data_IF_385096346565
#
_entry.id   IF_385096346565
#
_cell.length_a   1.000
_cell.length_b   1.000
_cell.length_c   1.000
_cell.angle_alpha   90.00
_cell.angle_beta   90.00
_cell.angle_gamma   90.00
#
_symmetry.space_group_name_H-M   'P 1'
#
loop_
_entity.id
_entity.type
_entity.pdbx_description
1 polymer ?
#
# COMPACT_ATOMS: atom_id res chain seq x y z
N UNK A 1 46.04 -35.59 -39.25
CA UNK A 1 45.32 -34.34 -40.33
C UNK A 1 44.36 -33.43 -39.21
N UNK A 2 45.25 -32.24 -38.94
CA UNK A 2 45.39 -31.03 -39.70
C UNK A 2 44.06 -30.43 -39.09
N UNK A 3 43.61 -29.08 -39.10
CA UNK A 3 44.81 -28.40 -38.25
C UNK A 3 43.77 -27.17 -37.05
N UNK A 4 44.62 -26.57 -36.37
CA UNK A 4 44.64 -25.15 -35.81
C UNK A 4 44.26 -23.95 -36.45
N UNK A 5 43.56 -22.58 -36.22
CA UNK A 5 43.79 -21.31 -35.90
C UNK A 5 42.53 -20.60 -35.72
N UNK A 6 42.29 -19.75 -34.62
CA UNK A 6 43.20 -18.75 -34.15
C UNK A 6 42.79 -17.03 -34.56
N UNK A 7 42.29 -16.59 -34.35
CA UNK A 7 42.34 -14.84 -34.25
C UNK A 7 41.95 -14.33 -35.13
N UNK A 8 41.59 -13.07 -35.51
CA UNK A 8 41.58 -11.71 -35.32
C UNK A 8 40.47 -10.22 -35.46
N UNK A 9 40.95 -9.60 -34.18
CA UNK A 9 40.28 -8.11 -33.51
C UNK A 9 40.43 -7.29 -35.18
N UNK A 10 39.67 -6.43 -35.28
CA UNK A 10 40.25 -4.61 -35.35
C UNK A 10 38.93 -4.11 -35.43
N UNK A 11 38.97 -2.74 -34.86
CA UNK A 11 37.98 -1.99 -34.47
C UNK A 11 38.36 -0.43 -35.16
N UNK A 12 37.34 0.39 -34.75
CA UNK A 12 37.64 1.99 -35.26
C UNK A 12 36.42 2.74 -34.55
N UNK A 13 37.67 4.06 -33.96
CA UNK A 13 37.20 4.96 -32.77
C UNK A 13 36.21 6.18 -34.04
N UNK A 14 35.76 6.79 -33.03
CA UNK A 14 35.28 8.29 -33.45
C UNK A 14 34.94 8.61 -32.57
N UNK A 15 35.52 10.44 -32.67
CA UNK A 15 35.40 11.19 -31.22
C UNK A 15 34.23 12.88 -31.57
N UNK A 16 34.21 13.57 -30.56
CA UNK A 16 33.42 14.96 -31.05
C UNK A 16 32.46 15.63 -30.75
N UNK A 17 32.54 16.24 -30.38
CA UNK A 17 31.82 17.52 -29.81
C UNK A 17 30.60 17.45 -28.95
N UNK A 18 30.49 18.56 -28.17
CA UNK A 18 29.84 18.93 -27.27
C UNK A 18 28.74 20.26 -27.97
N UNK A 19 27.98 20.99 -26.97
CA UNK A 19 27.33 22.11 -27.04
C UNK A 19 26.31 22.75 -26.24
N UNK A 20 26.19 23.42 -25.66
CA UNK A 20 24.84 23.64 -24.62
C UNK A 20 24.10 24.68 -25.59
N UNK A 21 22.78 24.73 -25.64
CA UNK A 21 22.02 25.98 -26.32
C UNK A 21 21.04 26.26 -25.01
N UNK A 22 21.46 27.80 -24.67
CA UNK A 22 20.43 28.30 -23.85
C UNK A 22 19.50 28.76 -24.25
N UNK A 23 17.92 29.16 -24.04
CA UNK A 23 16.92 30.29 -24.04
C UNK A 23 16.60 30.70 -25.17
N UNK A 24 15.27 30.96 -25.26
CA UNK A 24 14.63 31.89 -25.83
C UNK A 24 13.33 31.92 -26.02
N UNK A 25 13.30 33.21 -25.06
CA UNK A 25 11.61 33.50 -24.79
C UNK A 25 11.03 33.92 -25.97
N UNK A 26 9.68 34.53 -26.73
CA UNK A 26 9.24 35.57 -27.05
C UNK A 26 8.27 36.04 -25.85
N UNK A 27 8.16 37.56 -25.53
CA UNK A 27 6.88 38.21 -25.21
C UNK A 27 6.19 38.62 -26.30
N UNK A 28 4.90 38.75 -26.02
CA UNK A 28 3.89 39.09 -26.77
C UNK A 28 3.19 40.45 -26.55
N UNK A 29 3.85 41.67 -27.02
CA UNK A 29 2.84 42.53 -26.28
C UNK A 29 1.56 43.22 -27.05
N UNK A 30 0.11 43.71 -26.35
CA UNK A 30 -0.43 44.76 -26.28
C UNK A 30 -1.45 44.62 -28.09
N UNK A 31 -2.81 44.73 -27.16
CA UNK A 31 -3.61 45.49 -28.50
C UNK A 31 -4.80 45.92 -27.69
N UNK A 32 -4.94 47.28 -27.43
CA UNK A 32 -6.00 47.51 -26.41
C UNK A 32 -7.16 48.69 -27.73
N UNK A 33 -8.47 48.58 -27.78
CA UNK A 33 -9.32 49.42 -28.36
C UNK A 33 -10.36 50.11 -27.41
N UNK A 34 -10.29 51.36 -27.53
CA UNK A 34 -11.40 52.47 -26.57
C UNK A 34 -12.49 52.21 -27.26
N UNK A 35 -13.66 52.30 -26.30
CA UNK A 35 -14.99 52.19 -26.71
C UNK A 35 -15.55 53.90 -25.88
N UNK A 36 -16.21 54.65 -26.77
CA UNK A 36 -16.42 56.21 -26.27
C UNK A 36 -17.78 56.02 -24.77
N UNK A 37 -17.26 56.99 -23.81
CA UNK A 37 -18.25 57.33 -23.18
C UNK A 37 -19.85 57.88 -23.46
N UNK A 38 -21.01 57.63 -22.78
CA UNK A 38 -21.78 58.45 -22.69
C UNK A 38 -21.91 58.58 -20.97
N UNK A 39 -22.69 60.01 -20.64
CA UNK A 39 -22.47 60.69 -19.39
C UNK A 39 -23.80 60.33 -18.50
N UNK A 40 -23.81 59.97 -17.07
CA UNK A 40 -24.29 60.53 -15.73
C UNK A 40 -23.97 60.17 -14.92
N UNK A 41 -24.17 61.71 -13.89
CA UNK A 41 -23.19 61.65 -12.69
C UNK A 41 -23.79 60.88 -11.67
N UNK A 42 -23.37 60.29 -10.47
CA UNK A 42 -23.64 59.77 -9.19
C UNK A 42 -22.34 59.11 -8.56
N UNK A 43 -22.69 60.12 -7.43
CA UNK A 43 -21.06 59.55 -6.54
C UNK A 43 -20.79 57.93 -6.14
N UNK A 44 -19.62 57.42 -6.51
CA UNK A 44 -19.24 56.07 -6.21
C UNK A 44 -19.50 55.75 -4.47
N UNK A 45 -19.56 54.77 -4.18
CA UNK A 45 -19.99 54.02 -3.22
C UNK A 45 -18.80 53.13 -2.89
N UNK A 46 -17.81 52.83 -2.19
CA UNK A 46 -16.65 52.27 -1.92
C UNK A 46 -16.65 50.78 -2.19
N UNK A 47 -15.94 50.40 -2.69
CA UNK A 47 -15.92 48.36 -3.08
C UNK A 47 -14.96 47.79 -2.33
N UNK A 48 -15.54 46.88 -2.22
CA UNK A 48 -14.42 45.73 -0.83
C UNK A 48 -13.47 45.70 -1.38
N UNK A 49 -12.27 45.83 -0.64
CA UNK A 49 -10.75 45.55 -0.93
C UNK A 49 -10.34 43.61 -1.21
N UNK A 50 -10.28 43.49 -1.91
CA UNK A 50 -9.88 42.04 -2.43
C UNK A 50 -8.07 41.55 -1.20
N UNK A 51 -8.74 40.80 -0.94
CA UNK A 51 -7.35 40.29 -0.11
C UNK A 51 -6.90 39.32 -0.63
N UNK A 52 -5.97 39.66 -1.47
CA UNK A 52 -3.87 38.56 -1.44
C UNK A 52 -4.23 37.97 -0.88
N UNK A 53 -4.35 36.48 -1.23
CA UNK A 53 -3.79 35.10 -1.68
C UNK A 53 -2.09 35.30 -1.37
N UNK A 54 -1.77 34.49 -0.35
CA UNK A 54 -0.26 34.37 -0.54
C UNK A 54 0.34 33.25 -1.62
N UNK A 55 1.33 33.54 -1.99
CA UNK A 55 1.74 32.31 -2.91
C UNK A 55 2.45 31.55 -2.18
N UNK A 56 2.41 29.94 -2.27
CA UNK A 56 3.22 28.70 -1.77
C UNK A 56 4.28 29.25 -1.88
N UNK A 57 5.42 29.25 -1.25
CA UNK A 57 6.44 28.99 -0.54
C UNK A 57 7.18 27.54 -1.07
N UNK A 58 7.68 27.16 -2.44
CA UNK A 58 8.50 25.95 -2.52
C UNK A 58 9.35 25.68 -1.06
N UNK A 59 9.49 24.27 -0.22
CA UNK A 59 10.15 23.87 0.49
C UNK A 59 10.94 23.17 -0.09
N UNK A 60 12.61 23.44 0.21
CA UNK A 60 13.78 22.42 -0.38
C UNK A 60 14.01 21.14 0.51
N UNK A 61 13.82 20.18 0.16
CA UNK A 61 13.93 18.34 1.28
C UNK A 61 15.15 18.66 1.98
N UNK A 62 14.87 18.96 3.86
CA UNK A 62 15.97 18.90 4.54
C UNK A 62 15.28 18.97 5.71
N UNK A 63 13.85 19.36 5.73
CA UNK A 63 13.61 19.73 7.12
C UNK A 63 12.38 19.08 7.82
N UNK A 64 11.83 17.91 7.61
CA UNK A 64 11.12 16.54 7.94
C UNK A 64 10.81 16.68 9.39
N UNK A 65 12.13 16.42 10.19
CA UNK A 65 12.83 16.68 11.58
C UNK A 65 12.76 17.79 12.08
N UNK A 66 12.25 18.75 11.93
CA UNK A 66 12.47 20.05 12.37
C UNK A 66 10.94 20.51 12.84
N UNK A 67 10.12 20.16 11.99
CA UNK A 67 8.53 21.04 12.25
C UNK A 67 7.56 20.28 12.92
N UNK A 68 8.10 19.36 13.87
CA UNK A 68 7.48 19.18 15.59
C UNK A 68 8.26 19.58 16.74
N UNK A 69 9.19 20.37 16.38
CA UNK A 69 9.85 20.53 17.55
C UNK A 69 9.40 22.29 18.67
N UNK A 70 8.19 22.68 18.17
CA UNK A 70 8.25 23.77 18.89
C UNK A 70 6.56 22.72 19.58
N UNK A 71 6.35 23.65 21.00
CA UNK A 71 5.48 22.44 21.67
C UNK A 71 4.07 23.63 20.82
N UNK A 72 3.84 24.18 19.82
CA UNK A 72 3.03 24.45 19.76
C UNK A 72 2.61 23.82 18.53
N UNK A 73 3.36 23.27 17.61
CA UNK A 73 3.48 22.34 16.86
C UNK A 73 2.80 21.07 16.99
N UNK A 74 3.41 20.36 18.24
CA UNK A 74 3.04 19.35 18.82
C UNK A 74 1.34 19.20 19.50
N UNK A 75 1.12 20.50 20.06
CA UNK A 75 -0.12 21.07 20.09
C UNK A 75 -1.32 21.14 19.24
N UNK A 76 -0.64 21.49 18.03
CA UNK A 76 -1.85 21.45 16.85
C UNK A 76 -2.30 20.28 16.40
N UNK A 77 -1.01 19.42 16.04
CA UNK A 77 -0.86 17.84 15.70
C UNK A 77 -1.50 17.15 16.91
N UNK A 78 -1.59 17.36 18.14
CA UNK A 78 -2.41 16.60 19.12
C UNK A 78 -4.15 17.11 19.19
N UNK A 79 -4.11 18.02 18.90
CA UNK A 79 -5.58 18.51 18.64
C UNK A 79 -6.16 18.05 17.16
N UNK A 80 -5.21 18.10 16.60
CA UNK A 80 -5.75 17.42 14.85
C UNK A 80 -5.91 15.79 15.22
N UNK A 81 -4.93 15.36 15.87
CA UNK A 81 -5.20 13.89 16.09
C UNK A 81 -6.43 13.66 16.88
N UNK A 82 -6.79 14.35 18.14
CA UNK A 82 -8.02 13.98 18.72
C UNK A 82 -9.00 14.50 17.91
N UNK A 83 -9.01 15.37 17.08
CA UNK A 83 -10.19 16.11 16.61
C UNK A 83 -10.62 14.89 15.74
N UNK A 84 -9.46 13.99 14.98
CA UNK A 84 -9.55 12.83 14.25
C UNK A 84 -10.39 11.92 14.76
N UNK A 85 -9.38 11.60 16.54
CA UNK A 85 -10.30 10.72 17.23
C UNK A 85 -11.72 10.91 17.27
N UNK A 86 -12.01 12.05 17.76
CA UNK A 86 -13.33 12.62 18.30
C UNK A 86 -14.81 11.97 17.41
N UNK A 87 -14.34 12.04 16.06
CA UNK A 87 -14.91 12.21 14.90
C UNK A 87 -15.47 11.16 14.17
N UNK A 88 -14.97 9.43 15.39
CA UNK A 88 -15.00 8.18 14.98
C UNK A 88 -15.32 7.40 16.53
N UNK A 89 -16.55 6.86 16.20
CA UNK A 89 -17.07 5.95 17.50
C UNK A 89 -16.30 4.78 18.14
N UNK A 90 -14.87 4.82 17.41
CA UNK A 90 -13.68 4.07 17.42
C UNK A 90 -13.23 3.63 19.16
N UNK A 91 -13.16 2.25 19.65
CA UNK A 91 -12.29 1.99 20.26
C UNK A 91 -11.26 2.51 20.40
N UNK A 92 -10.62 3.15 21.12
CA UNK A 92 -8.89 4.25 21.25
C UNK A 92 -7.91 2.90 21.49
N UNK A 93 -7.33 3.09 19.56
CA UNK A 93 -6.51 1.91 19.65
C UNK A 93 -5.41 2.75 20.64
N UNK A 94 -4.76 2.05 21.56
CA UNK A 94 -3.55 2.93 22.39
C UNK A 94 -2.36 3.40 21.48
N UNK A 95 -1.98 4.49 22.11
CA UNK A 95 -0.74 5.25 21.92
C UNK A 95 0.51 4.54 21.55
N UNK A 96 0.36 3.14 22.09
CA UNK A 96 1.51 2.24 22.14
C UNK A 96 0.94 1.17 20.59
N UNK A 97 -0.15 0.80 21.16
CA UNK A 97 -0.63 -0.09 19.68
C UNK A 97 -0.63 0.79 18.48
N UNK A 98 -0.88 1.99 18.12
CA UNK A 98 -0.25 2.58 17.11
C UNK A 98 1.21 2.68 17.05
N UNK A 99 1.52 3.21 17.28
CA UNK A 99 3.11 3.31 17.21
C UNK A 99 3.65 1.91 17.02
N UNK A 100 3.51 0.79 17.65
CA UNK A 100 4.23 -0.66 17.07
C UNK A 100 3.58 -0.98 15.69
N UNK A 101 2.46 -0.67 15.12
CA UNK A 101 1.67 -0.73 14.02
C UNK A 101 2.09 0.29 13.03
N UNK A 102 2.77 1.52 13.66
CA UNK A 102 3.74 2.58 12.51
C UNK A 102 4.78 1.52 11.82
N UNK A 103 5.36 0.85 13.49
CA UNK A 103 7.11 0.11 12.84
C UNK A 103 6.90 -0.67 12.41
N UNK A 104 6.01 -1.72 12.48
CA UNK A 104 5.22 -2.95 11.82
C UNK A 104 5.54 -2.41 10.21
N UNK A 105 4.63 -1.81 9.57
CA UNK A 105 4.65 -1.23 8.52
C UNK A 105 6.29 -0.36 7.90
N UNK A 106 6.78 0.54 8.87
CA UNK A 106 7.78 0.39 8.71
C UNK A 106 9.05 -0.26 8.12
N UNK A 107 8.83 -2.03 8.84
CA UNK A 107 9.76 -2.58 8.79
C UNK A 107 9.19 -3.58 6.98
N UNK A 108 8.29 -3.65 6.86
CA UNK A 108 7.63 -3.86 5.69
C UNK A 108 8.24 -2.89 4.36
N UNK A 109 8.20 -1.71 4.76
CA UNK A 109 8.77 -0.72 3.81
C UNK A 109 9.96 -1.14 3.46
N UNK A 110 10.73 -1.25 4.41
CA UNK A 110 12.46 -0.73 4.51
C UNK A 110 12.88 -2.91 3.93
N UNK A 111 12.41 -3.41 4.13
CA UNK A 111 12.11 -4.31 3.61
C UNK A 111 12.12 -4.39 1.70
N UNK A 112 11.05 -3.42 1.43
CA UNK A 112 10.75 -4.13 0.01
C UNK A 112 11.63 -2.82 -0.42
N UNK A 113 11.96 -2.08 -0.50
CA UNK A 113 13.15 -1.05 -0.69
C UNK A 113 14.32 -1.11 -0.81
N UNK A 114 14.64 -2.60 0.02
CA UNK A 114 16.13 -3.29 -0.42
C UNK A 114 15.76 -4.22 -1.40
N UNK A 115 14.17 -4.82 -1.69
CA UNK A 115 13.95 -5.85 -2.82
C UNK A 115 14.12 -4.86 -4.11
N UNK A 116 13.27 -3.44 -4.29
CA UNK A 116 13.47 -2.50 -4.99
C UNK A 116 15.16 -2.30 -5.56
N UNK A 117 15.96 -1.81 -4.65
CA UNK A 117 16.94 -1.36 -4.72
C UNK A 117 18.47 -2.81 -4.92
N UNK A 118 17.91 -4.03 -5.27
CA UNK A 118 18.40 -4.84 -5.59
C UNK A 118 18.50 -5.30 -6.83
N UNK A 119 16.83 -4.83 -7.05
CA UNK A 119 16.71 -5.24 -8.80
C UNK A 119 17.15 -4.07 -9.58
N UNK A 120 16.90 -3.01 -9.08
CA UNK A 120 17.99 -1.60 -10.07
C UNK A 120 19.37 -1.72 -9.99
N UNK A 121 19.94 -3.28 -8.65
CA UNK A 121 21.19 -3.13 -9.10
C UNK A 121 21.73 -4.44 -9.85
N UNK A 122 20.57 -5.14 -10.62
CA UNK A 122 20.75 -6.31 -11.31
C UNK A 122 21.10 -7.84 -10.37
N UNK A 123 20.98 -7.60 -9.01
CA UNK A 123 20.75 -8.56 -8.06
C UNK A 123 19.45 -9.87 -8.15
N UNK A 124 19.70 -10.64 -7.96
CA UNK A 124 18.46 -11.82 -7.89
C UNK A 124 17.43 -11.69 -6.88
N UNK A 125 16.14 -11.11 -7.05
CA UNK A 125 14.95 -10.79 -6.36
C UNK A 125 14.33 -12.09 -6.19
N UNK A 126 14.07 -12.84 -5.09
CA UNK A 126 13.03 -14.05 -5.04
C UNK A 126 11.55 -13.81 -4.37
N UNK A 127 10.64 -14.43 -5.27
CA UNK A 127 9.24 -14.30 -4.58
C UNK A 127 9.29 -15.29 -3.51
N UNK A 128 8.19 -14.93 -2.94
CA UNK A 128 7.77 -15.25 -1.23
C UNK A 128 6.47 -16.18 -1.60
N UNK A 129 6.34 -16.44 -2.48
CA UNK A 129 5.00 -17.59 -3.16
C UNK A 129 5.37 -18.63 -3.13
N UNK A 130 4.75 -19.67 -2.44
CA UNK A 130 4.94 -21.31 -2.74
C UNK A 130 4.54 -21.85 -4.40
N UNK A 131 5.51 -22.26 -4.90
CA UNK A 131 5.26 -22.78 -5.93
C UNK A 131 4.55 -23.97 -6.05
N UNK A 132 3.97 -24.66 -6.79
CA UNK A 132 2.95 -25.78 -6.52
C UNK A 132 3.63 -27.35 -6.47
N UNK A 133 3.37 -27.82 -5.02
CA UNK A 133 4.22 -29.21 -4.85
C UNK A 133 4.59 -28.49 -3.66
N UNK A 134 5.32 -27.52 -3.41
CA UNK A 134 5.89 -27.38 -2.33
C UNK A 134 5.43 -27.41 -1.17
N UNK A 135 6.06 -27.50 0.04
CA UNK A 135 5.84 -27.71 1.19
C UNK A 135 6.26 -26.53 2.19
N UNK A 136 5.96 -26.86 3.74
CA UNK A 136 6.75 -25.76 4.84
C UNK A 136 8.33 -26.19 5.19
N UNK A 137 8.64 -27.52 4.49
CA UNK A 137 10.00 -28.53 5.15
C UNK A 137 10.48 -28.26 3.97
N UNK A 138 10.22 -28.09 2.65
CA UNK A 138 10.72 -28.10 1.19
C UNK A 138 10.42 -27.18 0.68
N UNK A 139 10.49 -25.96 0.57
CA UNK A 139 9.77 -24.82 0.17
C UNK A 139 10.60 -24.40 -1.29
N UNK A 140 9.62 -24.10 -2.20
CA UNK A 140 10.22 -23.49 -3.72
C UNK A 140 9.08 -22.36 -3.79
N UNK A 141 9.87 -21.54 -4.62
CA UNK A 141 9.40 -20.24 -4.85
C UNK A 141 8.41 -20.04 -6.24
N UNK A 142 7.82 -19.42 -6.56
CA UNK A 142 7.45 -19.03 -7.97
C UNK A 142 8.85 -18.10 -8.57
N UNK A 143 9.25 -18.41 -10.12
CA UNK A 143 10.22 -17.39 -9.85
C UNK A 143 9.84 -16.44 -10.14
N UNK A 144 10.60 -15.07 -9.93
CA UNK A 144 10.19 -13.43 -10.25
C UNK A 144 10.25 -13.24 -11.83
N UNK A 145 11.76 -13.72 -12.23
CA UNK A 145 11.76 -13.10 -14.08
C UNK A 145 11.77 -11.52 -13.47
N UNK A 146 11.46 -11.49 -15.17
CA UNK A 146 11.41 -9.77 -15.23
C UNK A 146 9.56 -9.28 -14.89
N UNK A 147 8.95 -10.01 -13.93
CA UNK A 147 7.64 -9.24 -13.45
C UNK A 147 7.59 -8.24 -12.74
N UNK A 148 6.55 -7.32 -12.38
CA UNK A 148 6.76 -6.16 -12.23
C UNK A 148 6.38 -6.81 -10.28
N UNK A 149 6.83 -5.78 -9.12
CA UNK A 149 6.87 -6.20 -8.01
C UNK A 149 5.31 -6.00 -7.64
N UNK A 150 5.17 -7.01 -7.24
CA UNK A 150 3.58 -6.79 -6.09
C UNK A 150 3.74 -7.07 -4.27
N UNK A 151 2.76 -6.76 -3.50
CA UNK A 151 2.67 -7.33 -2.16
C UNK A 151 1.42 -7.62 -2.19
N UNK A 152 0.57 -8.81 -1.38
CA UNK A 152 -0.42 -9.54 -1.15
C UNK A 152 -0.51 -9.36 0.45
N UNK A 153 -1.64 -8.51 0.78
CA UNK A 153 -1.85 -7.78 1.89
C UNK A 153 -3.75 -8.61 2.20
N UNK A 154 -3.80 -9.61 3.27
CA UNK A 154 -4.95 -9.73 3.61
C UNK A 154 -5.72 -8.35 4.47
N UNK A 155 -7.13 -8.86 3.82
CA UNK A 155 -7.83 -7.96 4.29
C UNK A 155 -9.26 -8.32 5.62
N UNK A 156 -8.80 -10.00 5.71
CA UNK A 156 -10.08 -10.65 6.97
C UNK A 156 -9.22 -10.28 7.95
N UNK A 157 -9.75 -9.58 9.10
CA UNK A 157 -9.48 -9.71 10.74
C UNK A 157 -9.44 -11.37 11.37
N UNK A 158 -8.27 -11.74 11.54
CA UNK A 158 -8.64 -13.02 12.49
C UNK A 158 -9.53 -12.85 13.00
N UNK A 159 -10.63 -13.99 13.39
CA UNK A 159 -11.22 -13.80 14.30
C UNK A 159 -10.52 -14.03 15.89
N UNK A 160 -10.78 -13.04 16.40
CA UNK A 160 -10.36 -13.47 18.00
C UNK A 160 -11.02 -13.76 18.69
N UNK A 161 -11.44 -15.67 19.13
CA UNK A 161 -12.50 -16.15 19.90
C UNK A 161 -13.56 -17.06 19.23
N UNK A 162 -14.42 -17.35 19.93
CA UNK A 162 -15.82 -18.68 19.57
C UNK A 162 -16.39 -18.43 18.57
N UNK A 163 -16.39 -17.17 17.61
CA UNK A 163 -17.08 -16.56 16.92
C UNK A 163 -16.75 -16.07 15.43
N UNK A 164 -16.36 -17.61 14.75
CA UNK A 164 -16.20 -17.45 13.08
C UNK A 164 -16.87 -16.88 12.28
N UNK A 165 -17.84 -16.12 12.90
CA UNK A 165 -18.38 -15.21 11.98
C UNK A 165 -17.64 -13.61 12.28
N UNK A 166 -17.21 -13.44 13.49
CA UNK A 166 -16.55 -12.04 13.89
C UNK A 166 -15.57 -10.83 12.82
N UNK A 167 -14.81 -12.03 12.04
CA UNK A 167 -14.45 -11.87 10.92
C UNK A 167 -15.11 -11.69 9.77
N UNK A 168 -16.34 -11.53 9.67
CA UNK A 168 -17.59 -10.92 8.22
C UNK A 168 -18.85 -9.87 9.40
N UNK A 169 -18.97 -9.95 10.28
CA UNK A 169 -20.15 -9.01 10.71
C UNK A 169 -19.75 -7.77 10.69
N UNK A 170 -18.24 -7.32 10.67
CA UNK A 170 -18.44 -5.84 10.73
C UNK A 170 -17.65 -5.23 9.39
N UNK A 171 -17.87 -5.85 8.26
CA UNK A 171 -17.66 -5.21 6.89
C UNK A 171 -18.85 -5.91 6.45
N UNK A 172 -20.03 -5.24 6.19
CA UNK A 172 -20.97 -6.34 5.04
C UNK A 172 -20.56 -5.43 3.69
N UNK A 173 -19.80 -4.52 3.07
CA UNK A 173 -19.83 -4.11 1.97
C UNK A 173 -20.54 -3.37 1.28
N UNK A 174 -22.15 -2.72 2.32
CA UNK A 174 -23.12 -2.16 2.43
C UNK A 174 -23.09 -0.64 2.78
N UNK A 175 -21.68 0.35 3.14
CA UNK A 175 -21.30 1.31 3.22
C UNK A 175 -21.93 1.76 4.97
N UNK A 176 -22.14 0.43 5.86
CA UNK A 176 -22.88 1.07 7.24
C UNK A 176 -21.50 0.39 7.89
N UNK A 177 -20.15 -0.20 6.94
CA UNK A 177 -19.24 -0.71 8.12
C UNK A 177 -18.44 0.35 8.99
N UNK A 178 -18.04 -0.38 10.13
CA UNK A 178 -17.75 0.58 10.88
C UNK A 178 -15.83 0.14 10.80
N UNK A 179 -15.66 0.24 10.02
CA UNK A 179 -13.91 0.18 9.85
C UNK A 179 -13.32 1.19 9.71
N UNK A 180 -11.82 1.49 9.86
CA UNK A 180 -10.47 1.96 9.63
C UNK A 180 -9.63 1.56 9.25
N UNK A 181 -8.89 2.67 8.45
CA UNK A 181 -7.35 2.07 8.04
C UNK A 181 -6.22 1.75 9.26
N UNK A 182 -5.41 0.77 9.90
CA UNK A 182 -4.46 0.68 10.58
C UNK A 182 -3.46 1.61 10.65
N UNK A 183 -2.67 2.33 11.27
CA UNK A 183 -2.00 3.37 11.27
C UNK A 183 -0.97 3.01 10.35
N UNK A 184 -0.11 3.21 9.74
CA UNK A 184 0.69 3.28 8.37
C UNK A 184 0.49 2.39 7.64
N UNK A 185 -0.65 1.97 7.57
CA UNK A 185 -0.84 1.40 6.51
C UNK A 185 -1.67 1.95 4.90
N UNK A 186 -1.82 3.26 5.47
CA UNK A 186 -2.27 3.97 4.00
C UNK A 186 -0.91 4.60 3.12
N UNK A 187 -0.30 5.40 3.90
CA UNK A 187 1.05 6.24 4.15
C UNK A 187 1.82 4.99 3.43
N UNK A 188 2.05 3.63 3.67
CA UNK A 188 2.88 2.71 3.51
C UNK A 188 2.78 2.32 2.16
N UNK A 189 1.32 1.74 1.88
CA UNK A 189 0.55 1.20 0.49
C UNK A 189 1.02 2.62 -0.93
N UNK A 190 1.09 3.58 -0.58
CA UNK A 190 1.10 4.51 -1.06
C UNK A 190 2.84 5.16 -1.54
N UNK A 191 3.58 5.16 -0.54
CA UNK A 191 5.15 4.85 -0.67
C UNK A 191 5.60 3.89 -2.09
N UNK A 192 4.77 2.57 -1.79
CA UNK A 192 4.86 1.41 -2.35
C UNK A 192 5.00 1.53 -3.64
N UNK A 193 3.55 2.10 -4.22
CA UNK A 193 2.92 2.79 -5.08
C UNK A 193 4.12 3.55 -5.76
N UNK A 194 4.30 4.57 -5.20
CA UNK A 194 5.55 5.58 -6.15
C UNK A 194 7.19 4.80 -6.53
N UNK A 195 7.31 3.63 -5.74
CA UNK A 195 8.53 3.02 -6.27
C UNK A 195 7.91 1.98 -7.24
N UNK A 196 6.90 1.50 -8.03
CA UNK A 196 6.38 0.95 -8.59
C UNK A 196 5.70 -0.15 -8.34
N UNK A 197 5.68 -0.47 -7.13
CA UNK A 197 5.32 -2.07 -6.05
C UNK A 197 3.81 -2.28 -6.32
N UNK A 198 3.38 -3.03 -6.83
CA UNK A 198 1.85 -2.96 -7.14
C UNK A 198 0.88 -3.62 -5.61
N UNK A 199 0.17 -3.09 -4.69
CA UNK A 199 -0.35 -3.73 -3.56
C UNK A 199 -1.39 -4.42 -4.51
N UNK A 200 -1.89 -5.41 -3.98
CA UNK A 200 -2.94 -6.33 -3.94
C UNK A 200 -3.92 -6.82 -3.04
N UNK A 201 -5.00 -6.45 -3.15
CA UNK A 201 -5.61 -7.38 -1.54
C UNK A 201 -6.50 -8.34 -1.79
N UNK A 202 -6.25 -9.14 -1.00
CA UNK A 202 -7.25 -10.46 -0.85
C UNK A 202 -8.10 -11.11 0.33
N UNK A 203 -9.17 -11.14 0.67
CA UNK A 203 -10.24 -11.82 1.17
C UNK A 203 -10.86 -13.29 1.03
N UNK A 204 -11.32 -13.89 1.63
CA UNK A 204 -11.64 -15.43 1.56
C UNK A 204 -13.77 -14.73 1.53
N UNK A 205 -14.10 -13.60 1.41
CA UNK A 205 -15.38 -13.07 1.10
C UNK A 205 -15.60 -13.52 -0.25
N UNK A 206 -16.71 -13.57 -0.75
CA UNK A 206 -17.43 -13.67 -2.25
C UNK A 206 -17.01 -12.35 -2.52
N UNK A 207 -16.97 -13.04 -3.84
CA UNK A 207 -17.03 -11.77 -5.05
C UNK A 207 -18.27 -11.05 -5.30
N UNK A 208 -19.35 -11.36 -5.06
CA UNK A 208 -20.43 -10.22 -4.95
C UNK A 208 -20.05 -8.84 -4.44
N UNK A 209 -19.20 -9.23 -3.31
CA UNK A 209 -18.98 -8.16 -2.22
C UNK A 209 -17.69 -6.58 -2.88
N UNK A 210 -17.25 -6.94 -4.45
CA UNK A 210 -16.35 -6.86 -4.92
C UNK A 210 -16.26 -5.13 -5.09
N UNK A 211 -17.18 -4.36 -5.48
CA UNK A 211 -17.52 -3.08 -6.09
C UNK A 211 -17.30 -2.39 -4.31
N UNK A 212 -18.28 -2.87 -3.35
CA UNK A 212 -18.48 -2.61 -2.13
C UNK A 212 -16.97 -2.58 -1.74
N UNK A 213 -16.32 -3.22 -1.54
CA UNK A 213 -14.63 -3.56 -1.05
C UNK A 213 -13.66 -2.75 -2.13
N UNK A 214 -13.98 -2.35 -2.75
CA UNK A 214 -13.21 -1.21 -3.60
C UNK A 214 -13.45 -0.05 -3.23
N UNK A 215 -14.86 0.37 -2.51
CA UNK A 215 -15.34 1.49 -2.55
C UNK A 215 -14.80 2.24 -1.20
N UNK A 216 -14.86 0.55 -0.44
CA UNK A 216 -14.61 0.74 1.15
C UNK A 216 -13.35 1.01 0.98
N UNK A 217 -12.10 0.79 0.24
CA UNK A 217 -10.57 0.73 0.29
C UNK A 217 -10.29 2.07 -0.27
N UNK A 218 -11.09 2.60 -1.33
CA UNK A 218 -10.73 4.14 -1.80
C UNK A 218 -11.36 5.29 -0.39
N UNK A 219 -12.55 4.80 -0.04
CA UNK A 219 -12.96 5.71 1.37
C UNK A 219 -11.74 6.13 2.37
N UNK A 220 -11.44 4.56 2.80
CA UNK A 220 -10.03 4.56 3.61
C UNK A 220 -9.20 5.32 3.12
N UNK A 221 -8.64 5.47 2.31
CA UNK A 221 -7.43 6.18 1.52
C UNK A 221 -6.76 5.90 0.95
N UNK A 222 -6.42 4.46 0.91
CA UNK A 222 -5.84 3.67 -0.25
C UNK A 222 -5.78 3.35 -1.68
N UNK A 223 -6.91 3.98 -2.41
CA UNK A 223 -7.03 4.84 -3.26
C UNK A 223 -7.86 3.61 -4.22
N UNK A 224 -7.62 3.63 -5.11
CA UNK A 224 -8.39 2.64 -6.20
C UNK A 224 -8.09 1.32 -6.25
N UNK A 225 -8.95 0.18 -6.15
CA UNK A 225 -8.51 -0.91 -6.44
C UNK A 225 -9.65 -1.53 -7.66
N UNK A 226 -9.11 -2.43 -8.29
CA UNK A 226 -9.87 -3.23 -9.76
C UNK A 226 -9.86 -4.78 -9.27
N UNK A 227 -11.65 -5.03 -8.79
CA UNK A 227 -12.02 -6.18 -9.01
C UNK A 227 -11.14 -7.26 -9.91
N UNK A 228 -10.87 -8.31 -9.32
CA UNK A 228 -10.14 -9.71 -10.04
C UNK A 228 -8.28 -9.51 -10.91
N UNK A 229 -7.96 -7.80 -10.09
CA UNK A 229 -6.79 -7.61 -10.46
C UNK A 229 -5.62 -7.52 -9.28
N UNK A 230 -6.54 -6.12 -8.61
CA UNK A 230 -5.55 -5.63 -7.55
C UNK A 230 -6.60 -5.93 -6.26
N UNK A 231 -7.79 -6.45 -6.41
CA UNK A 231 -8.46 -6.64 -5.05
C UNK A 231 -9.09 -8.08 -5.84
N UNK A 232 -9.24 -9.50 -4.93
CA UNK A 232 -9.04 -11.02 -5.33
C UNK A 232 -9.98 -11.00 -3.85
N UNK A 233 -11.54 -11.43 -4.35
CA UNK A 233 -12.22 -12.10 -3.09
C UNK A 233 -12.33 -13.82 -3.50
N UNK A 234 -12.20 -14.22 -2.54
CA UNK A 234 -11.74 -15.62 -3.11
C UNK A 234 -13.01 -16.88 -2.14
N UNK A 235 -13.66 -16.41 -1.69
CA UNK A 235 -15.01 -17.19 -0.94
C UNK A 235 -16.06 -17.60 -2.33
N UNK A 236 -16.95 -18.16 -1.78
CA UNK A 236 -18.13 -18.92 -2.76
C UNK A 236 -18.45 -20.53 -2.90
N UNK A 237 -18.99 -21.05 -3.05
CA UNK A 237 -18.80 -22.08 -3.28
C UNK A 237 -18.68 -22.74 -4.96
N UNK A 238 -18.15 -23.46 -5.10
CA UNK A 238 -16.60 -23.84 -3.48
C UNK A 238 -15.54 -22.23 -3.92
N UNK A 239 -15.23 -22.65 -2.89
CA UNK A 239 -14.08 -21.00 -2.34
C UNK A 239 -12.89 -21.65 -3.37
N UNK A 240 -12.11 -20.25 -3.46
CA UNK A 240 -10.58 -20.33 -4.13
C UNK A 240 -9.65 -21.02 -3.20
N UNK A 241 -8.60 -21.60 -3.25
CA UNK A 241 -8.08 -21.74 -1.80
C UNK A 241 -6.59 -20.31 -1.55
N UNK A 242 -6.32 -20.46 -0.65
CA UNK A 242 -5.24 -18.86 -0.59
C UNK A 242 -4.08 -19.22 -1.44
N UNK A 243 -3.58 -19.98 -1.28
CA UNK A 243 -2.31 -20.27 -2.47
C UNK A 243 -2.43 -20.36 -3.71
N UNK A 244 -3.61 -20.92 -4.07
CA UNK A 244 -3.99 -20.80 -5.37
C UNK A 244 -4.19 -19.47 -6.10
N UNK A 245 -4.59 -18.41 -4.95
CA UNK A 245 -4.84 -16.90 -5.60
C UNK A 245 -3.70 -16.83 -5.56
N UNK A 246 -2.35 -17.04 -4.50
CA UNK A 246 -1.11 -16.17 -4.58
C UNK A 246 -0.43 -16.91 -5.37
N UNK A 247 -0.54 -17.87 -6.02
CA UNK A 247 -0.62 -18.51 -7.33
C UNK A 247 -0.42 -17.87 -8.45
N UNK A 248 -1.73 -17.55 -8.85
CA UNK A 248 -2.22 -16.98 -9.95
C UNK A 248 -1.68 -15.58 -9.82
N UNK A 249 -1.38 -14.61 -8.59
CA UNK A 249 -0.98 -13.23 -8.60
C UNK A 249 0.54 -13.48 -9.18
N UNK A 250 1.41 -14.62 -8.44
CA UNK A 250 2.52 -15.01 -9.09
C UNK A 250 3.04 -15.07 -10.35
N UNK A 251 1.99 -15.76 -11.26
CA UNK A 251 2.02 -16.01 -12.46
C UNK A 251 2.19 -14.17 -13.24
N UNK A 252 1.73 -13.00 -12.39
CA UNK A 252 1.70 -12.24 -13.01
C UNK A 252 2.76 -11.03 -12.64
N UNK A 253 2.90 -11.67 -11.45
CA UNK A 253 4.02 -10.63 -10.82
C UNK A 253 4.99 -11.71 -10.09
N UNK A 254 5.81 -10.50 -9.68
CA UNK A 254 7.18 -11.23 -8.09
C UNK A 254 6.44 -10.29 -7.32
N UNK A 255 5.79 -11.45 -6.37
CA UNK A 255 5.38 -11.33 -5.32
C UNK A 255 6.46 -11.24 -4.37
N UNK A 256 6.94 -10.31 -3.59
CA UNK A 256 8.31 -9.99 -2.95
C UNK A 256 7.61 -10.21 -1.42
N UNK A 257 6.45 -9.72 -1.27
CA UNK A 257 5.68 -9.55 0.33
C UNK A 257 4.70 -10.49 0.67
N UNK A 258 4.06 -10.97 1.59
CA UNK A 258 2.40 -11.13 1.85
C UNK A 258 2.44 -10.30 3.73
N UNK A 259 1.22 -9.91 3.70
CA UNK A 259 0.87 -9.38 4.92
C UNK A 259 0.05 -9.74 5.32
N UNK A 260 -0.18 -10.22 6.03
CA UNK A 260 -1.37 -10.96 7.21
C UNK A 260 -1.17 -11.03 8.86
N UNK A 261 -2.39 -11.27 9.11
CA UNK A 261 -2.69 -11.15 10.69
C UNK A 261 -3.15 -13.02 11.40
N UNK A 262 -3.16 -13.73 10.23
CA UNK A 262 -2.61 -15.06 10.62
C UNK A 262 -1.76 -15.78 9.81
N UNK A 263 -1.46 -17.07 10.23
CA UNK A 263 -0.80 -18.33 10.00
C UNK A 263 -1.11 -18.47 8.18
N UNK A 264 -2.36 -18.89 8.19
CA UNK A 264 -3.15 -19.17 6.86
C UNK A 264 -2.94 -18.15 5.35
N UNK A 265 -2.59 -16.82 6.01
CA UNK A 265 -2.72 -15.71 5.24
C UNK A 265 -1.07 -16.37 3.89
N UNK A 266 -0.66 -16.78 5.08
CA UNK A 266 1.08 -17.39 3.95
C UNK A 266 1.03 -18.16 3.37
N UNK A 267 0.23 -19.45 3.79
CA UNK A 267 0.18 -20.80 3.19
C UNK A 267 -0.85 -21.57 3.71
N UNK A 268 -1.64 -22.62 3.00
CA UNK A 268 -3.32 -23.23 3.28
C UNK A 268 -2.42 -24.22 4.45
N UNK A 269 -1.27 -24.90 4.00
CA UNK A 269 -0.80 -25.86 4.78
C UNK A 269 -0.77 -25.61 6.23
N UNK A 270 -0.92 -24.35 6.66
CA UNK A 270 -0.80 -23.85 8.20
C UNK A 270 -2.13 -24.06 9.01
N UNK A 271 -3.26 -24.36 7.65
CA UNK A 271 -4.59 -24.57 8.04
C UNK A 271 -5.03 -26.02 8.02
N UNK A 272 -4.11 -26.78 7.23
CA UNK A 272 -3.93 -28.33 7.91
C UNK A 272 -3.52 -29.02 8.79
N UNK A 273 -2.82 -28.14 9.69
CA UNK A 273 -1.98 -28.44 10.83
C UNK A 273 -3.21 -28.02 12.01
N UNK A 274 -3.11 -29.11 13.12
CA UNK A 274 -3.79 -29.07 14.16
C UNK A 274 -2.97 -27.85 14.80
N UNK A 275 -3.64 -27.34 15.70
CA UNK A 275 -3.28 -25.46 16.48
C UNK A 275 -1.84 -26.09 17.07
N UNK A 276 -1.54 -27.01 17.65
CA UNK A 276 -0.15 -27.29 18.45
C UNK A 276 0.89 -27.30 17.02
N UNK A 277 0.23 -28.27 16.19
CA UNK A 277 1.15 -28.21 15.38
C UNK A 277 1.54 -27.33 14.05
N UNK A 278 0.19 -26.26 14.05
CA UNK A 278 0.43 -25.18 13.11
C UNK A 278 1.53 -23.97 13.82
N UNK A 279 1.38 -24.03 15.27
CA UNK A 279 2.64 -23.13 15.92
C UNK A 279 4.04 -23.56 15.69
N UNK A 280 4.02 -24.87 16.31
CA UNK A 280 5.48 -25.47 16.10
C UNK A 280 6.04 -25.28 14.54
N UNK A 281 4.76 -25.50 12.90
CA UNK A 281 5.12 -25.71 11.78
C UNK A 281 6.15 -23.81 11.88
N UNK A 282 5.29 -23.26 12.45
CA UNK A 282 5.37 -21.36 11.99
C UNK A 282 6.94 -21.35 12.52
N UNK A 283 7.18 -22.20 13.54
CA UNK A 283 8.83 -22.13 13.82
C UNK A 283 10.12 -22.66 13.38
N UNK A 284 9.70 -23.91 12.93
CA UNK A 284 10.54 -25.32 12.88
C UNK A 284 10.47 -25.46 11.71
N UNK A 285 10.28 -24.91 10.70
CA UNK A 285 10.62 -25.15 9.10
C UNK A 285 11.16 -24.31 8.59
N UNK A 286 11.40 -25.20 6.89
CA UNK A 286 12.07 -24.08 6.45
C UNK A 286 11.92 -22.55 5.78
N UNK A 287 10.31 -22.03 6.29
CA UNK A 287 10.24 -21.09 5.44
C UNK A 287 10.29 -19.93 6.81
N UNK A 288 10.59 -20.25 8.20
CA UNK A 288 10.19 -19.48 9.30
C UNK A 288 11.96 -18.04 9.21
N UNK A 289 12.90 -18.19 8.21
CA UNK A 289 13.47 -17.35 7.92
C UNK A 289 12.83 -16.26 7.11
N UNK A 290 11.62 -16.62 6.39
CA UNK A 290 10.73 -15.43 5.71
C UNK A 290 9.94 -14.71 6.51
N UNK A 291 9.83 -15.03 7.89
CA UNK A 291 8.92 -14.04 8.91
C UNK A 291 10.01 -12.96 9.11
N UNK A 292 9.25 -11.23 8.97
CA UNK A 292 10.17 -10.09 8.72
C UNK A 292 10.75 -9.85 6.86
N UNK A 293 11.11 -10.93 6.38
CA UNK A 293 12.06 -11.29 5.60
C UNK A 293 11.20 -11.85 4.29
N UNK A 294 9.65 -10.94 4.07
CA UNK A 294 8.98 -11.17 3.19
C UNK A 294 7.33 -12.04 3.48
N UNK A 295 7.05 -12.28 4.67
CA UNK A 295 6.07 -12.99 5.30
C UNK A 295 5.98 -12.14 6.34
N UNK A 296 5.01 -11.07 6.73
CA UNK A 296 5.03 -10.48 7.07
C UNK A 296 3.64 -10.09 8.06
N UNK A 297 4.37 -10.93 9.21
CA UNK A 297 2.61 -10.83 10.43
C UNK A 297 2.28 -9.69 11.03
N UNK A 298 0.88 -8.87 10.86
CA UNK A 298 1.19 -7.75 11.03
C UNK A 298 -0.53 -7.94 10.75
N UNK A 299 -0.83 -6.27 11.80
CA UNK A 299 -2.26 -5.91 12.05
C UNK A 299 -2.28 -5.86 10.54
N UNK A 300 -3.90 -6.74 9.97
CA UNK A 300 -4.29 -6.17 8.33
C UNK A 300 -4.78 -4.51 8.60
N UNK A 301 -4.06 -4.52 7.08
CA UNK A 301 -4.89 -2.27 6.98
C UNK A 301 -5.70 -2.25 6.93
N UNK A 302 -6.83 -2.93 6.92
CA UNK A 302 -8.41 -2.57 7.34
C UNK A 302 -8.92 -3.21 8.92
N UNK A 303 -8.74 -2.45 9.56
CA UNK A 303 -9.68 -3.11 11.07
C UNK A 303 -11.08 -2.36 11.23
N UNK A 304 -11.67 -3.44 11.82
CA UNK A 304 -12.83 -2.92 12.47
C UNK A 304 -12.90 -2.10 13.96
N UNK A 305 -13.80 -1.50 14.45
CA UNK A 305 -14.23 0.06 15.03
C UNK A 305 -15.13 -0.39 16.16
N UNK A 306 -16.08 -1.85 15.56
CA UNK A 306 -17.66 -2.02 15.97
C UNK A 306 -16.62 -2.38 17.50
N UNK A 307 -17.67 -1.67 18.03
CA UNK A 307 -17.84 -2.81 19.94
C UNK A 307 -18.63 -3.64 19.64
N UNK A 308 -18.26 -4.32 20.68
CA UNK A 308 -19.29 -5.83 20.82
C UNK A 308 -20.76 -5.24 21.86
N UNK A 309 -20.73 -3.99 21.80
CA UNK A 309 -21.78 -3.26 22.83
C UNK A 309 -22.92 -3.15 22.18
N UNK A 310 -22.73 -3.38 20.68
CA UNK A 310 -24.39 -2.99 20.20
C UNK A 310 -25.34 -3.93 19.76
N UNK A 311 -25.08 -5.25 19.59
CA UNK A 311 -25.77 -6.40 19.29
C UNK A 311 -26.45 -7.14 20.53
N UNK A 312 -26.94 -6.55 21.65
CA UNK A 312 -27.28 -7.35 22.65
C UNK A 312 -29.18 -6.15 22.91
N UNK A 313 -29.52 -5.15 21.58
CA UNK A 313 -30.62 -5.19 21.66
C UNK A 313 -31.56 -5.42 20.36
N UNK A 314 -31.86 -6.42 20.95
CA UNK A 314 -33.42 -7.46 20.61
C UNK A 314 -33.79 -6.86 19.56
N UNK A 315 -34.88 -7.19 18.37
CA UNK A 315 -36.03 -7.36 17.96
C UNK A 315 -36.20 -9.02 18.12
#
# INVERSE_FOLDING_TARGET
>A
MSRLRALLALGVAGLLCGGCVAAAIPIVAGGSIAGKRLLNGDKPEPEPVATATPAPVAATPGDATATLATPEARALALRLWASAAASSPAAPVSAESAAASLQAYQSLWAYVERQVAARKAGEAVRSVVLAEGATLDAPRYVPCEAKPFAILFDLDESAAGSDPDARFRRWIGDGSDQVSAVPGAVEGIDALRREGVQAIFTSARRPAGNNAAAAMLAKLGFGEFVPGKTLILRGGEPPISGDQVRRTVAASYCVVAIVGDALGDFSDSFDAADAARSRAAATETMVAPLWGAGWFLLPNPVRSTATTTTELRKE
#
